data_IF_064830383787
#
_entry.id   IF_064830383787
#
_cell.length_a   1.000
_cell.length_b   1.000
_cell.length_c   1.000
_cell.angle_alpha   90.00
_cell.angle_beta   90.00
_cell.angle_gamma   90.00
#
_symmetry.space_group_name_H-M   'P 1'
#
loop_
_entity.id
_entity.type
_entity.pdbx_description
1 polymer ?
#
# COMPACT_ATOMS: atom_id res chain seq x y z
N UNK A 1 -7.12 -24.66 21.22
CA UNK A 1 -5.78 -24.21 21.02
C UNK A 1 -5.85 -22.95 21.66
N UNK A 2 -5.93 -22.63 22.80
CA UNK A 2 -5.80 -21.04 22.90
C UNK A 2 -4.49 -20.07 22.63
N UNK A 3 -4.29 -19.23 21.54
CA UNK A 3 -3.31 -18.38 21.69
C UNK A 3 -2.50 -17.65 23.17
N UNK A 4 -1.70 -17.47 23.34
CA UNK A 4 -0.87 -17.09 24.38
C UNK A 4 -1.40 -15.13 24.52
N UNK A 5 -1.13 -14.96 25.38
CA UNK A 5 -1.28 -13.11 25.07
C UNK A 5 -0.44 -12.54 24.72
N UNK A 6 0.77 -12.74 24.69
CA UNK A 6 2.09 -11.88 23.68
C UNK A 6 1.76 -12.02 22.50
N UNK A 7 1.34 -13.13 21.71
CA UNK A 7 0.92 -13.69 20.61
C UNK A 7 -0.56 -12.80 20.01
N UNK A 8 -1.05 -12.82 20.76
CA UNK A 8 -2.65 -11.95 20.56
C UNK A 8 -1.74 -10.63 20.76
N UNK A 9 -1.10 -9.99 21.30
CA UNK A 9 -0.66 -8.55 20.86
C UNK A 9 -0.27 -8.30 19.90
N UNK A 10 0.56 -9.08 19.76
CA UNK A 10 1.38 -8.72 18.21
C UNK A 10 0.50 -8.80 17.04
N UNK A 11 -0.80 -9.79 17.25
CA UNK A 11 -1.62 -10.23 16.33
C UNK A 11 -2.40 -8.84 16.09
N UNK A 12 -3.14 -8.56 16.93
CA UNK A 12 -3.75 -7.22 17.63
C UNK A 12 -3.03 -6.14 17.09
N UNK A 13 -1.95 -5.62 17.42
CA UNK A 13 -1.03 -4.88 16.86
C UNK A 13 -0.94 -4.51 15.25
N UNK A 14 -0.78 -5.47 14.76
CA UNK A 14 -0.87 -6.12 12.98
C UNK A 14 -2.70 -5.65 12.52
N UNK A 15 -3.43 -5.86 13.63
CA UNK A 15 -4.50 -5.75 12.94
C UNK A 15 -5.22 -4.20 13.22
N UNK A 16 -4.78 -3.91 14.04
CA UNK A 16 -4.98 -2.47 14.53
C UNK A 16 -4.20 -1.23 13.35
N UNK A 17 -2.68 -1.62 12.72
CA UNK A 17 -2.18 -1.25 11.98
C UNK A 17 -3.13 -0.81 10.49
N UNK A 18 -3.64 -2.16 9.88
CA UNK A 18 -4.33 -2.62 8.74
C UNK A 18 -5.79 -1.48 8.78
N UNK A 19 -6.40 -1.52 9.97
CA UNK A 19 -7.86 -0.88 10.48
C UNK A 19 -7.53 0.50 10.23
N UNK A 20 -6.36 1.14 10.95
CA UNK A 20 -5.58 2.63 11.31
C UNK A 20 -5.86 3.72 9.78
N UNK A 21 -5.17 2.82 9.08
CA UNK A 21 -5.65 3.37 7.60
C UNK A 21 -6.89 4.15 7.15
N UNK A 22 -7.97 3.41 7.44
CA UNK A 22 -8.92 3.56 7.29
C UNK A 22 -9.75 4.67 7.88
N UNK A 23 -9.55 4.30 8.71
CA UNK A 23 -9.85 5.08 10.18
C UNK A 23 -9.25 6.81 10.35
N UNK A 24 -8.11 6.74 10.03
CA UNK A 24 -7.46 8.10 9.52
C UNK A 24 -8.08 8.86 8.20
N UNK A 25 -8.76 8.15 7.53
CA UNK A 25 -8.63 8.66 5.88
C UNK A 25 -10.21 8.66 6.57
N UNK A 26 -11.04 8.38 7.44
CA UNK A 26 -12.78 8.43 7.37
C UNK A 26 -12.48 9.99 8.30
N UNK A 27 -11.19 9.98 9.62
CA UNK A 27 -11.35 11.24 10.03
C UNK A 27 -11.13 12.43 9.17
N UNK A 28 -10.44 11.86 8.09
CA UNK A 28 -9.93 13.63 7.44
C UNK A 28 -11.09 13.83 6.51
N UNK A 29 -11.52 12.69 6.03
CA UNK A 29 -13.07 13.03 5.39
C UNK A 29 -14.48 13.99 6.18
N UNK A 30 -14.40 13.65 7.23
CA UNK A 30 -15.21 14.38 8.65
C UNK A 30 -16.42 12.89 8.55
N UNK A 31 -15.93 11.84 8.26
CA UNK A 31 -17.35 11.12 8.05
C UNK A 31 -17.36 10.13 9.49
N UNK A 32 -16.13 10.57 10.63
CA UNK A 32 -16.15 9.98 12.09
C UNK A 32 -17.62 10.73 13.07
N UNK A 33 -17.21 11.64 12.46
CA UNK A 33 -18.67 12.65 13.36
C UNK A 33 -17.75 13.20 14.69
N UNK A 34 -18.43 13.12 15.92
CA UNK A 34 -17.81 13.22 17.27
C UNK A 34 -17.21 12.25 17.77
N UNK A 35 -17.51 10.86 17.47
CA UNK A 35 -17.21 9.61 18.44
C UNK A 35 -15.47 9.32 17.94
N UNK A 36 -14.92 10.47 18.87
CA UNK A 36 -13.61 9.91 18.01
C UNK A 36 -12.30 9.42 18.81
N UNK A 37 -12.39 9.57 20.52
CA UNK A 37 -11.79 9.06 21.43
C UNK A 37 -10.80 7.84 21.47
N UNK A 38 -11.94 6.68 21.13
CA UNK A 38 -10.82 5.13 20.93
C UNK A 38 -10.11 5.39 19.49
N UNK A 39 -10.54 6.28 18.91
CA UNK A 39 -9.76 6.53 17.55
C UNK A 39 -8.44 6.73 17.85
N UNK A 40 -8.47 7.87 18.20
CA UNK A 40 -7.13 8.73 18.85
C UNK A 40 -6.85 7.73 19.21
N UNK A 41 -6.63 7.11 20.27
CA UNK A 41 -5.93 6.00 21.34
C UNK A 41 -5.30 4.83 20.37
N UNK A 42 -6.33 4.61 19.75
CA UNK A 42 -5.71 3.52 18.61
C UNK A 42 -4.42 3.73 17.62
N UNK A 43 -4.94 5.01 17.21
CA UNK A 43 -3.68 5.87 16.42
C UNK A 43 -2.93 6.11 17.14
N UNK A 44 -2.67 6.26 18.71
CA UNK A 44 -1.20 6.77 19.11
C UNK A 44 -1.06 5.62 19.90
N UNK A 45 -1.56 4.65 20.19
CA UNK A 45 -0.74 3.31 20.62
C UNK A 45 -0.18 2.83 18.70
N UNK A 46 -0.96 2.50 18.12
CA UNK A 46 -0.04 2.32 16.54
C UNK A 46 0.83 3.14 16.40
N UNK A 47 1.40 4.44 16.48
CA UNK A 47 2.62 5.38 16.70
C UNK A 47 2.97 5.30 17.60
N UNK A 48 3.12 4.64 18.64
CA UNK A 48 4.37 4.40 19.84
C UNK A 48 4.97 3.15 19.35
N UNK A 49 4.55 1.84 18.93
CA UNK A 49 4.51 0.79 18.35
C UNK A 49 5.43 0.81 17.21
N UNK A 50 4.78 1.40 15.88
CA UNK A 50 5.57 1.91 14.68
C UNK A 50 7.30 2.86 15.02
N UNK A 51 6.79 3.93 16.31
CA UNK A 51 8.13 4.47 16.42
C UNK A 51 9.26 3.23 16.96
N UNK A 52 8.42 2.79 17.69
CA UNK A 52 9.75 1.67 18.68
C UNK A 52 10.53 0.65 17.38
N UNK A 53 9.34 -0.12 16.27
CA UNK A 53 9.96 -0.90 15.44
C UNK A 53 10.61 -0.04 14.52
N UNK A 54 10.81 1.30 14.05
CA UNK A 54 11.17 1.63 12.98
C UNK A 54 12.17 2.22 13.77
N UNK A 55 12.61 3.17 15.43
CA UNK A 55 13.55 2.67 16.60
C UNK A 55 14.57 1.74 15.99
N UNK A 56 14.35 0.59 16.64
CA UNK A 56 15.24 -0.64 16.30
C UNK A 56 15.40 -0.62 14.93
N UNK A 57 14.67 -0.60 13.67
CA UNK A 57 15.28 -0.91 12.01
C UNK A 57 16.36 0.68 11.90
N UNK A 58 15.91 1.77 12.44
CA UNK A 58 16.99 3.05 12.06
C UNK A 58 18.26 2.41 13.11
N UNK A 59 18.49 1.80 13.94
CA UNK A 59 19.67 1.55 15.32
C UNK A 59 20.59 0.59 14.41
N UNK A 60 19.66 -0.83 13.77
CA UNK A 60 20.26 -1.49 13.16
C UNK A 60 21.01 -1.22 11.67
N UNK A 61 20.82 -0.57 11.35
CA UNK A 61 20.85 0.15 9.80
C UNK A 61 22.29 1.33 9.88
N UNK A 62 22.06 1.89 10.72
CA UNK A 62 23.22 2.77 11.31
C UNK A 62 24.62 2.14 11.60
N UNK A 63 25.69 1.92 10.41
CA UNK A 63 27.10 1.26 10.72
C UNK A 63 27.05 0.36 9.33
N UNK A 64 25.80 0.46 8.47
CA UNK A 64 26.30 -0.82 7.59
C UNK A 64 27.17 0.77 6.03
N UNK A 65 28.31 0.69 5.57
CA UNK A 65 28.62 1.68 5.06
C UNK A 65 28.08 0.58 3.78
N UNK A 66 27.82 -0.07 2.84
CA UNK A 66 27.08 -0.52 1.57
C UNK A 66 27.06 0.84 0.65
N UNK A 67 27.67 0.60 -0.96
CA UNK A 67 27.52 1.31 -1.94
C UNK A 67 25.84 1.40 -1.90
N UNK A 68 25.78 2.76 -3.05
CA UNK A 68 24.45 3.20 -2.91
C UNK A 68 23.77 2.60 -3.84
N UNK A 69 24.20 1.90 -4.85
CA UNK A 69 23.70 0.35 -5.34
C UNK A 69 22.81 -0.49 -4.98
N UNK A 70 23.87 -0.88 -3.16
CA UNK A 70 23.54 -2.08 -2.41
C UNK A 70 22.55 -1.20 -1.30
N UNK A 71 22.39 -0.03 -1.22
CA UNK A 71 21.81 0.65 -0.11
C UNK A 71 19.99 0.18 0.17
N UNK A 72 19.98 -0.41 1.09
CA UNK A 72 17.90 -0.79 1.15
C UNK A 72 17.59 0.80 1.72
N UNK A 73 16.55 0.77 0.62
CA UNK A 73 16.05 1.95 0.71
C UNK A 73 15.56 3.13 2.44
N UNK A 74 15.60 2.00 3.08
CA UNK A 74 15.59 2.82 4.74
C UNK A 74 17.53 3.72 4.94
N UNK A 75 18.31 2.56 4.37
CA UNK A 75 19.45 3.18 4.56
C UNK A 75 19.61 4.88 3.95
N UNK A 76 19.34 4.73 2.48
CA UNK A 76 19.14 5.76 1.60
C UNK A 76 18.42 6.76 2.13
N UNK A 77 17.25 6.86 2.51
CA UNK A 77 16.55 7.69 3.52
C UNK A 77 17.16 8.70 4.68
N UNK A 78 18.31 7.60 5.36
CA UNK A 78 18.70 8.10 6.71
C UNK A 78 20.06 8.94 6.25
N UNK A 79 20.46 8.50 4.63
CA UNK A 79 21.84 9.17 4.50
C UNK A 79 21.76 10.31 4.09
N UNK A 80 20.36 10.83 3.44
CA UNK A 80 19.66 12.09 3.30
C UNK A 80 20.19 12.82 3.83
N UNK A 81 20.74 14.37 3.94
CA UNK A 81 20.45 15.53 4.64
C UNK A 81 19.96 16.45 4.33
N UNK A 82 19.04 16.23 3.62
CA UNK A 82 17.57 16.94 3.84
C UNK A 82 16.37 16.49 4.72
N UNK A 83 16.69 15.35 4.96
CA UNK A 83 15.73 14.53 6.07
C UNK A 83 15.82 14.57 7.13
N UNK A 84 15.62 15.00 7.83
CA UNK A 84 15.35 14.46 9.48
C UNK A 84 15.00 12.79 9.75
N UNK A 85 15.62 13.04 10.98
CA UNK A 85 14.99 11.61 11.55
C UNK A 85 13.30 11.54 11.70
N UNK A 86 12.84 12.59 11.64
CA UNK A 86 11.50 12.21 11.74
C UNK A 86 10.31 12.19 10.68
N UNK A 87 10.85 12.88 9.78
CA UNK A 87 10.90 12.52 8.11
C UNK A 87 10.79 11.16 7.74
N UNK A 88 11.95 10.87 8.10
CA UNK A 88 12.42 9.12 8.07
C UNK A 88 11.80 8.62 7.88
N UNK A 89 11.26 8.60 9.38
CA UNK A 89 9.88 7.62 10.17
C UNK A 89 8.63 7.62 9.69
N UNK A 90 8.43 9.20 9.40
CA UNK A 90 7.05 9.13 8.48
C UNK A 90 6.85 8.40 7.04
N UNK A 91 8.05 8.90 6.67
CA UNK A 91 7.85 8.15 5.62
C UNK A 91 8.30 6.35 4.86
N UNK A 92 8.65 5.74 6.00
CA UNK A 92 8.56 4.49 6.17
C UNK A 92 7.45 3.69 6.52
N UNK A 93 7.15 4.49 7.64
CA UNK A 93 5.56 4.31 8.19
C UNK A 93 4.08 4.61 7.11
N UNK A 94 4.84 5.41 6.32
CA UNK A 94 3.48 5.81 5.44
C UNK A 94 3.56 4.77 4.14
N UNK A 95 5.13 4.42 3.92
CA UNK A 95 5.16 3.45 2.75
C UNK A 95 4.36 1.73 3.27
N UNK A 96 4.65 1.63 4.08
CA UNK A 96 4.43 0.14 5.49
C UNK A 96 2.71 0.22 5.09
N UNK A 97 2.51 1.10 5.94
CA UNK A 97 0.87 1.30 5.96
C UNK A 97 0.47 1.10 4.20
N UNK A 98 0.61 2.16 3.77
CA UNK A 98 0.33 2.24 1.87
C UNK A 98 0.51 0.68 1.47
N UNK A 99 1.15 -0.27 1.55
CA UNK A 99 1.36 -1.27 0.97
C UNK A 99 0.76 -2.23 1.59
N UNK A 100 0.32 -2.22 2.74
CA UNK A 100 -0.87 -3.11 3.49
C UNK A 100 -2.54 -3.15 2.74
N UNK A 101 -2.59 -1.21 2.99
CA UNK A 101 -4.23 -0.83 2.84
C UNK A 101 -4.68 -1.23 1.34
N UNK A 102 -3.58 -1.38 0.31
CA UNK A 102 -3.53 -0.91 -1.19
C UNK A 102 -3.07 -3.02 -2.10
N UNK A 103 -2.07 -3.21 -1.69
CA UNK A 103 -1.37 -4.07 -2.25
C UNK A 103 -1.90 -5.61 -1.85
N UNK A 104 -1.74 -5.79 -0.43
CA UNK A 104 -2.46 -6.89 0.42
C UNK A 104 -4.24 -6.99 -0.45
N UNK A 105 -4.57 -6.30 -0.52
CA UNK A 105 -6.04 -7.40 -0.66
C UNK A 105 -5.98 -7.50 -1.88
N UNK A 106 -5.24 -6.27 -2.94
CA UNK A 106 -5.34 -6.89 -4.01
C UNK A 106 -4.90 -8.00 -4.27
N UNK A 107 -3.46 -8.38 -3.80
CA UNK A 107 -3.42 -10.05 -4.38
C UNK A 107 -4.15 -10.64 -3.23
N UNK A 108 -5.13 -10.82 -2.95
CA UNK A 108 -6.36 -11.22 -1.90
C UNK A 108 -6.95 -11.69 -3.21
N UNK A 109 -7.69 -10.81 -3.73
CA UNK A 109 -8.89 -10.45 -5.43
C UNK A 109 -8.31 -11.28 -6.38
N UNK A 110 -6.72 -10.99 -6.62
CA UNK A 110 -5.83 -11.73 -7.50
C UNK A 110 -6.23 -13.27 -7.51
N UNK A 111 -5.54 -14.07 -6.62
CA UNK A 111 -5.48 -15.05 -6.04
C UNK A 111 -6.85 -15.48 -5.72
N UNK A 112 -8.25 -15.03 -5.15
CA UNK A 112 -9.62 -15.59 -5.73
C UNK A 112 -9.90 -15.64 -6.80
N UNK A 113 -9.75 -14.48 -7.60
CA UNK A 113 -9.89 -14.30 -9.21
C UNK A 113 -9.64 -15.67 -10.08
N UNK A 114 -8.15 -16.06 -9.56
CA UNK A 114 -7.63 -17.11 -10.11
C UNK A 114 -7.91 -18.56 -9.92
N UNK A 115 -8.30 -19.02 -8.21
CA UNK A 115 -8.42 -19.51 -7.79
C UNK A 115 -10.30 -19.94 -8.22
N UNK A 116 -11.26 -19.16 -8.58
CA UNK A 116 -12.64 -19.50 -9.43
C UNK A 116 -12.29 -19.89 -11.01
N UNK A 117 -11.28 -19.85 -11.77
CA UNK A 117 -11.09 -19.98 -13.00
C UNK A 117 -9.79 -20.34 -13.31
N UNK A 118 -10.07 -22.06 -12.84
CA UNK A 118 -8.78 -23.35 -13.34
C UNK A 118 -8.22 -23.55 -14.56
N UNK A 119 -8.93 -22.94 -15.29
CA UNK A 119 -8.52 -22.64 -16.74
C UNK A 119 -7.49 -21.19 -16.96
N UNK A 120 -7.61 -20.29 -16.37
CA UNK A 120 -6.78 -19.26 -16.44
C UNK A 120 -5.61 -19.54 -15.50
N UNK A 121 -5.98 -20.08 -14.26
CA UNK A 121 -5.10 -20.50 -13.49
C UNK A 121 -3.54 -21.68 -14.08
N UNK A 122 -4.22 -22.45 -15.11
CA UNK A 122 -3.50 -23.54 -15.64
C UNK A 122 -2.46 -22.57 -16.43
N UNK A 123 -3.22 -21.39 -17.37
CA UNK A 123 -2.28 -21.06 -18.27
C UNK A 123 -1.70 -20.04 -17.74
N UNK A 124 -1.59 -19.22 -16.93
CA UNK A 124 -1.09 -18.65 -16.02
C UNK A 124 0.58 -19.22 -15.41
N UNK A 125 0.12 -20.45 -14.77
CA UNK A 125 1.17 -21.10 -14.57
C UNK A 125 2.00 -21.45 -15.23
N UNK A 126 1.48 -21.92 -16.46
CA UNK A 126 2.37 -22.30 -17.64
C UNK A 126 3.42 -21.23 -18.16
N UNK A 127 2.79 -19.71 -18.33
CA UNK A 127 3.39 -18.67 -18.53
C UNK A 127 4.45 -18.20 -17.52
N UNK A 128 4.08 -18.93 -16.13
CA UNK A 128 4.84 -18.14 -15.22
C UNK A 128 5.74 -19.21 -15.15
N UNK A 129 5.46 -20.44 -15.13
CA UNK A 129 6.86 -21.49 -15.41
C UNK A 129 7.77 -21.31 -16.90
N UNK A 130 7.32 -20.68 -17.79
CA UNK A 130 8.07 -20.75 -19.01
C UNK A 130 9.18 -19.92 -19.05
N UNK A 131 8.70 -18.38 -18.19
CA UNK A 131 9.08 -17.22 -18.19
C UNK A 131 10.17 -17.43 -17.00
N UNK A 132 9.99 -17.53 -16.27
CA UNK A 132 11.26 -18.16 -14.83
C UNK A 132 12.00 -19.27 -15.05
N UNK A 133 11.35 -20.69 -15.86
CA UNK A 133 12.36 -21.48 -16.05
C UNK A 133 13.81 -22.22 -15.25
N UNK A 134 14.68 -21.25 -16.43
CA UNK A 134 15.58 -21.68 -16.04
C UNK A 134 16.33 -20.32 -15.22
N UNK A 135 16.06 -19.48 -14.73
CA UNK A 135 16.05 -18.62 -14.22
C UNK A 135 15.64 -18.64 -12.72
N UNK A 136 16.13 -19.39 -11.40
CA UNK A 136 15.84 -19.31 -10.54
C UNK A 136 15.07 -17.70 -9.85
N UNK A 137 15.67 -17.01 -10.04
CA UNK A 137 15.83 -15.53 -9.88
C UNK A 137 15.00 -14.57 -10.76
N UNK A 138 13.94 -13.94 -10.38
CA UNK A 138 13.04 -12.97 -10.64
C UNK A 138 13.95 -11.80 -11.26
N UNK A 139 13.75 -11.47 -12.25
CA UNK A 139 14.50 -10.44 -12.83
C UNK A 139 13.87 -9.29 -13.48
N UNK A 140 14.10 -7.96 -13.59
CA UNK A 140 13.27 -7.13 -14.68
C UNK A 140 13.11 -7.39 -16.17
N UNK A 141 14.08 -8.49 -16.53
CA UNK A 141 14.09 -9.16 -18.16
C UNK A 141 12.74 -10.58 -17.66
N UNK A 142 12.72 -11.31 -16.67
CA UNK A 142 11.72 -12.37 -16.28
C UNK A 142 10.65 -11.61 -16.46
N UNK A 143 10.16 -10.37 -15.54
CA UNK A 143 8.81 -10.08 -15.08
C UNK A 143 8.40 -8.86 -16.55
N UNK A 144 9.47 -8.71 -17.90
CA UNK A 144 9.06 -8.27 -18.73
C UNK A 144 8.43 -9.60 -20.02
N UNK A 145 8.73 -10.52 -19.68
CA UNK A 145 8.27 -11.65 -20.26
C UNK A 145 6.43 -12.47 -20.13
N UNK A 146 5.94 -11.71 -18.98
CA UNK A 146 4.67 -12.13 -18.34
C UNK A 146 3.60 -11.24 -18.58
N UNK A 147 3.27 -11.15 -19.58
CA UNK A 147 1.74 -10.48 -20.28
C UNK A 147 0.96 -10.77 -19.86
N UNK A 148 0.93 -12.10 -20.00
CA UNK A 148 -0.55 -12.78 -19.36
C UNK A 148 -0.72 -12.39 -17.83
N UNK A 149 0.32 -12.75 -16.74
CA UNK A 149 0.03 -12.37 -15.82
C UNK A 149 -0.58 -10.80 -15.34
N UNK A 150 0.61 -9.97 -16.45
CA UNK A 150 -0.23 -8.69 -16.21
C UNK A 150 -1.48 -8.16 -16.80
N UNK A 151 -1.88 -9.06 -17.87
CA UNK A 151 -3.59 -8.92 -18.00
C UNK A 151 -4.53 -9.49 -16.97
N UNK A 152 -3.77 -10.59 -16.16
CA UNK A 152 -4.89 -11.11 -14.65
C UNK A 152 -5.03 -9.93 -13.53
N UNK A 153 -3.66 -9.65 -13.04
CA UNK A 153 -3.53 -8.09 -12.30
C UNK A 153 -4.22 -7.30 -12.90
N UNK A 154 -4.78 -6.71 -14.57
CA UNK A 154 -5.48 -5.63 -14.91
C UNK A 154 -6.78 -5.66 -14.41
N UNK A 155 -6.99 -7.02 -14.79
CA UNK A 155 -8.36 -7.62 -14.95
C UNK A 155 -9.30 -7.72 -13.82
N UNK A 156 -8.14 -8.02 -12.55
CA UNK A 156 -8.42 -7.84 -11.13
C UNK A 156 -8.79 -6.66 -10.60
N UNK A 157 -7.76 -5.45 -10.94
CA UNK A 157 -8.23 -4.35 -10.76
C UNK A 157 -9.83 -3.32 -11.33
N UNK A 158 -9.53 -4.19 -12.98
CA UNK A 158 -10.91 -3.88 -13.24
C UNK A 158 -12.23 -4.52 -12.53
N UNK A 159 -12.42 -5.17 -11.84
CA UNK A 159 -13.32 -5.89 -11.25
C UNK A 159 -13.40 -5.77 -9.99
N UNK A 160 -12.18 -5.06 -8.97
CA UNK A 160 -11.60 -4.79 -7.32
C UNK A 160 -10.85 -3.09 -7.86
N UNK A 161 -11.51 -2.36 -7.93
CA UNK A 161 -10.64 -1.33 -7.97
C UNK A 161 -9.94 -0.98 -6.43
N UNK A 162 -8.73 -0.83 -6.13
CA UNK A 162 -8.50 -0.63 -5.14
C UNK A 162 -8.26 1.29 -5.27
N UNK A 163 -8.45 2.26 -4.32
CA UNK A 163 -8.03 3.74 -4.29
C UNK A 163 -9.16 3.89 -5.44
N UNK A 164 -10.10 4.28 -4.79
CA UNK A 164 -11.25 4.79 -5.01
C UNK A 164 -11.60 6.44 -5.21
N UNK A 165 -10.69 7.02 -5.02
CA UNK A 165 -10.57 8.71 -4.99
C UNK A 165 -10.06 9.21 -5.12
N UNK A 166 -9.47 9.35 -6.54
CA UNK A 166 -8.62 10.23 -6.88
C UNK A 166 -9.32 11.82 -6.69
N UNK A 167 -9.42 12.55 -5.64
CA UNK A 167 -9.69 13.30 -5.84
C UNK A 167 -9.01 15.05 -6.35
N UNK A 168 -9.59 15.59 -6.75
CA UNK A 168 -8.63 17.33 -6.84
C UNK A 168 -9.72 18.78 -6.89
N UNK A 169 -8.78 19.15 -6.38
CA UNK A 169 -9.05 20.85 -6.84
C UNK A 169 -8.76 21.68 -7.22
N UNK A 170 -9.32 22.32 -8.55
CA UNK A 170 -9.06 23.27 -9.72
C UNK A 170 -8.44 24.26 -8.76
N UNK A 171 -7.65 24.95 -9.66
CA UNK A 171 -6.58 26.09 -9.14
C UNK A 171 -7.50 27.22 -9.93
N UNK A 172 -7.99 26.67 -10.71
CA UNK A 172 -8.63 27.52 -11.82
C UNK A 172 -10.02 27.14 -12.63
N UNK A 173 -10.88 27.98 -12.89
CA UNK A 173 -12.28 27.40 -13.67
C UNK A 173 -11.49 26.42 -15.09
N UNK A 174 -12.26 25.11 -14.97
CA UNK A 174 -12.14 24.31 -16.19
C UNK A 174 -13.33 24.00 -16.84
N UNK A 175 -13.45 23.21 -18.15
CA UNK A 175 -14.07 22.97 -18.70
C UNK A 175 -14.42 21.24 -18.43
N UNK A 176 -15.36 19.99 -18.31
CA UNK A 176 -15.26 18.87 -18.04
C UNK A 176 -16.58 18.10 -19.13
N UNK A 177 -15.99 17.85 -20.36
CA UNK A 177 -17.36 17.46 -20.84
C UNK A 177 -18.31 18.60 -21.17
N UNK A 178 -18.12 19.44 -21.15
CA UNK A 178 -19.05 20.76 -21.39
C UNK A 178 -19.77 21.42 -20.51
N UNK A 179 -19.38 21.11 -19.03
CA UNK A 179 -19.63 21.72 -17.83
C UNK A 179 -18.59 22.52 -17.20
N UNK A 180 -19.41 23.55 -17.62
CA UNK A 180 -18.42 24.48 -16.49
C UNK A 180 -18.04 23.78 -15.12
N UNK A 181 -16.84 24.25 -14.00
CA UNK A 181 -16.16 23.65 -13.42
C UNK A 181 -15.60 24.80 -12.33
N UNK A 182 -15.92 25.70 -11.72
CA UNK A 182 -15.35 26.76 -10.86
C UNK A 182 -14.30 26.61 -10.23
N UNK A 183 -12.80 27.25 -10.33
CA UNK A 183 -11.60 26.84 -9.39
C UNK A 183 -12.02 26.81 -7.81
N UNK A 184 -11.37 25.78 -6.96
CA UNK A 184 -11.69 25.77 -5.61
C UNK A 184 -13.00 24.63 -5.39
N UNK A 185 -13.88 23.74 -6.85
CA UNK A 185 -14.41 22.88 -6.45
C UNK A 185 -14.10 21.83 -6.19
N UNK A 186 -13.98 20.64 -5.27
CA UNK A 186 -13.49 19.22 -5.24
C UNK A 186 -14.45 18.52 -6.37
N UNK A 187 -13.60 17.74 -6.96
CA UNK A 187 -13.66 16.68 -8.12
C UNK A 187 -13.54 15.80 -7.53
N UNK A 188 -14.26 14.68 -7.73
CA UNK A 188 -13.86 13.12 -7.54
C UNK A 188 -14.21 12.25 -8.65
N UNK A 189 -12.99 11.58 -8.85
CA UNK A 189 -12.76 10.68 -10.06
C UNK A 189 -13.25 9.13 -9.52
N UNK A 190 -14.53 9.01 -10.13
CA UNK A 190 -15.05 7.34 -9.37
C UNK A 190 -14.16 6.69 -10.17
N UNK A 191 -13.25 5.47 -10.22
CA UNK A 191 -12.78 4.80 -10.33
C UNK A 191 -13.50 3.68 -10.58
N UNK A 192 -14.70 3.34 -9.88
CA UNK A 192 -15.42 2.30 -10.05
C UNK A 192 -16.57 1.98 -11.33
N UNK A 193 -16.82 3.18 -11.98
CA UNK A 193 -17.34 3.59 -12.98
C UNK A 193 -16.36 4.03 -14.37
N UNK A 194 -15.48 4.19 -14.20
CA UNK A 194 -14.15 4.41 -15.38
C UNK A 194 -14.03 3.16 -16.08
N UNK A 195 -14.77 2.07 -15.52
CA UNK A 195 -14.04 0.37 -16.33
C UNK A 195 -15.70 -0.34 -16.67
#
# INVERSE_FOLDING_TARGET
MAMNGTDFGHQFNRWALESSALTVFEKRIGALADRIEWADELVNLNKSEADLLIDEAIDKLHGSTQSEDEMKFASLLINRKELNVKDVKIILLSMFSDGLSTTAPMLVYNLFNTAKHPDIQSELRDEVNTAVGLAKEVTPAVLSRLPFLRACIKETFRLFPIGTEISRIPQKDLVLSGYHVPAGTPVDINTNVLM
#
